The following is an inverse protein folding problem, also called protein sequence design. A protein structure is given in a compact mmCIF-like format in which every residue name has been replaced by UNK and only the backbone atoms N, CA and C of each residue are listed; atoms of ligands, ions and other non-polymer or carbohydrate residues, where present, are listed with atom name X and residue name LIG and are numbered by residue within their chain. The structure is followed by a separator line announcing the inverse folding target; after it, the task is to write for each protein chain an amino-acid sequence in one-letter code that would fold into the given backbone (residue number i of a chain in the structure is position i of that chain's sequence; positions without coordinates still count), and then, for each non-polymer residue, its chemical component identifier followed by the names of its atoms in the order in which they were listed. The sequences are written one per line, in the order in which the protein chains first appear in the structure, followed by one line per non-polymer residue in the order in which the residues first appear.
data_IF_769888789479
#
_entry.id   IF_769888789479
#
_cell.length_a   1.000
_cell.length_b   1.000
_cell.length_c   1.000
_cell.angle_alpha   90.00
_cell.angle_beta   90.00
_cell.angle_gamma   90.00
#
_symmetry.space_group_name_H-M   'P 1'
#
loop_
_entity.id
_entity.type
_entity.pdbx_description
1 polymer ?
#
# COMPACT_ATOMS: atom_id res chain seq x y z
N UNK A 1 -22.37 -20.84 -14.07
CA UNK A 1 -21.10 -21.32 -14.50
C UNK A 1 -19.99 -20.24 -13.76
N UNK A 2 -19.00 -21.20 -13.54
CA UNK A 2 -18.12 -19.87 -12.25
C UNK A 2 -17.40 -19.63 -13.50
N UNK A 3 -17.29 -18.84 -13.98
CA UNK A 3 -15.48 -18.34 -14.62
C UNK A 3 -14.42 -18.73 -14.31
N UNK A 4 -13.22 -19.62 -14.60
CA UNK A 4 -12.26 -20.07 -14.09
C UNK A 4 -11.80 -18.64 -14.12
N UNK A 5 -11.82 -18.31 -12.09
CA UNK A 5 -10.92 -16.98 -12.10
C UNK A 5 -9.51 -17.10 -12.04
N UNK A 6 -9.12 -17.26 -13.52
CA UNK A 6 -7.59 -17.17 -13.12
C UNK A 6 -7.05 -15.84 -12.56
N UNK A 7 -6.47 -15.87 -11.23
CA UNK A 7 -5.72 -14.66 -10.98
C UNK A 7 -5.27 -13.74 -11.77
N UNK A 8 -5.86 -12.69 -11.81
CA UNK A 8 -5.48 -11.25 -12.15
C UNK A 8 -4.05 -11.21 -12.73
N UNK A 9 -3.33 -11.66 -11.69
CA UNK A 9 -1.67 -11.64 -12.01
C UNK A 9 -1.32 -12.96 -12.35
N UNK A 10 -0.31 -12.90 -12.93
CA UNK A 10 0.85 -14.38 -13.53
C UNK A 10 1.44 -14.95 -12.39
N UNK A 11 1.38 -15.82 -12.63
CA UNK A 11 2.53 -17.14 -11.46
C UNK A 11 3.73 -16.49 -11.52
N UNK A 12 4.40 -15.85 -12.40
CA UNK A 12 5.58 -15.24 -12.41
C UNK A 12 5.67 -13.57 -11.77
N UNK A 13 4.20 -13.02 -12.23
CA UNK A 13 4.07 -11.81 -11.53
C UNK A 13 4.26 -11.50 -10.26
N UNK A 14 3.00 -13.11 -9.58
CA UNK A 14 3.25 -12.82 -8.03
C UNK A 14 4.56 -13.18 -6.90
N UNK A 15 5.73 -14.23 -7.88
CA UNK A 15 6.51 -14.69 -7.52
C UNK A 15 7.63 -12.95 -7.43
N UNK A 16 7.40 -12.39 -8.01
CA UNK A 16 8.22 -11.02 -8.17
C UNK A 16 7.86 -10.40 -7.05
N UNK A 17 6.78 -10.14 -7.09
CA UNK A 17 6.31 -9.47 -6.36
C UNK A 17 6.49 -9.55 -4.50
N UNK A 18 6.25 -11.17 -4.70
CA UNK A 18 7.36 -11.64 -3.55
C UNK A 18 8.60 -11.38 -2.60
N UNK A 19 9.29 -11.72 -3.74
CA UNK A 19 10.82 -11.65 -3.57
C UNK A 19 11.31 -9.96 -3.48
N UNK A 20 10.22 -9.27 -3.70
CA UNK A 20 10.32 -7.37 -3.69
C UNK A 20 10.00 -7.20 -2.17
N UNK A 21 9.14 -7.79 -1.59
CA UNK A 21 8.76 -7.93 -0.28
C UNK A 21 9.27 -8.90 1.10
N UNK A 22 10.28 -9.56 0.40
CA UNK A 22 11.05 -10.79 1.05
C UNK A 22 11.66 -10.02 2.45
N UNK A 23 11.99 -8.76 2.49
CA UNK A 23 12.64 -8.31 3.41
C UNK A 23 11.55 -7.36 4.09
N UNK A 24 12.16 -6.99 5.83
CA UNK A 24 11.37 -6.19 6.05
C UNK A 24 11.31 -4.61 5.62
N UNK A 25 10.61 -4.42 5.36
CA UNK A 25 10.14 -3.24 4.36
C UNK A 25 9.73 -1.95 5.36
N UNK A 26 9.86 -2.03 6.76
CA UNK A 26 9.48 -1.26 7.96
C UNK A 26 9.17 0.58 7.75
N UNK A 27 9.89 1.09 6.60
CA UNK A 27 9.58 2.52 5.87
C UNK A 27 8.81 2.74 4.83
N UNK A 28 8.40 1.34 4.29
CA UNK A 28 7.25 1.55 3.00
C UNK A 28 6.11 2.17 3.19
N UNK A 29 5.29 1.91 4.39
CA UNK A 29 3.99 2.99 4.52
C UNK A 29 4.21 4.01 4.76
N UNK A 30 6.13 4.63 5.10
CA UNK A 30 6.08 5.90 5.73
C UNK A 30 5.93 6.85 4.48
N UNK A 31 6.81 5.99 3.47
CA UNK A 31 7.41 6.89 2.09
C UNK A 31 6.37 6.85 1.28
N UNK A 32 5.46 5.94 1.60
CA UNK A 32 3.98 6.23 0.36
C UNK A 32 3.26 7.00 1.23
N UNK A 33 3.30 7.73 2.37
CA UNK A 33 2.20 8.60 2.91
C UNK A 33 2.58 9.89 2.82
N UNK A 34 4.52 9.75 3.59
CA UNK A 34 5.22 11.12 2.84
C UNK A 34 5.12 11.98 1.69
N UNK A 35 5.26 10.62 0.46
CA UNK A 35 4.85 11.24 -1.01
C UNK A 35 4.09 12.13 -1.52
N UNK A 36 2.49 11.56 -0.76
CA UNK A 36 1.93 12.01 -0.79
C UNK A 36 1.43 13.58 -0.61
N UNK A 37 1.75 13.62 0.65
CA UNK A 37 1.93 14.51 1.79
C UNK A 37 3.62 15.60 0.73
N UNK A 38 4.30 15.55 0.10
CA UNK A 38 4.88 16.53 0.26
C UNK A 38 4.29 17.09 -1.60
N UNK A 39 3.34 15.92 -1.83
CA UNK A 39 2.67 17.10 -3.58
C UNK A 39 1.60 17.37 -3.17
N UNK A 40 0.74 17.24 -2.02
CA UNK A 40 -0.62 17.77 -2.00
C UNK A 40 -1.22 18.44 -1.05
N UNK A 41 -1.11 19.66 -1.22
CA UNK A 41 -1.47 20.54 0.32
C UNK A 41 -2.80 20.22 0.81
N UNK A 42 -3.53 20.25 0.48
CA UNK A 42 -5.11 19.44 0.65
C UNK A 42 -4.69 18.30 1.26
N UNK A 43 -3.96 16.97 0.97
CA UNK A 43 -3.58 15.80 2.21
C UNK A 43 -2.91 16.39 3.04
N UNK A 44 -2.22 17.64 3.25
CA UNK A 44 -1.26 18.31 4.09
C UNK A 44 -2.04 18.53 5.26
N UNK A 45 -3.07 19.11 5.17
CA UNK A 45 -4.33 19.99 5.86
C UNK A 45 -4.74 18.48 6.54
N UNK A 46 -5.74 17.44 5.96
CA UNK A 46 -6.04 16.21 6.37
C UNK A 46 -5.14 15.95 7.56
N UNK A 47 -3.39 15.54 6.82
CA UNK A 47 -2.53 15.23 8.05
C UNK A 47 -2.36 15.66 9.04
N UNK A 48 -2.63 17.29 9.26
CA UNK A 48 -2.42 18.25 10.40
C UNK A 48 -3.96 17.83 11.26
N UNK A 49 -4.81 17.81 10.57
CA UNK A 49 -5.78 17.73 11.07
C UNK A 49 -6.41 16.37 12.08
N UNK A 50 -6.09 15.10 11.33
CA UNK A 50 -5.94 13.71 11.69
C UNK A 50 -4.98 14.01 13.28
N UNK A 51 -4.01 14.60 13.38
CA UNK A 51 -2.48 14.33 14.21
C UNK A 51 -1.72 13.61 14.31
N UNK A 52 -0.51 13.85 14.42
CA UNK A 52 1.31 13.05 14.00
C UNK A 52 0.64 10.97 15.15
N UNK A 53 -0.30 11.16 15.66
CA UNK A 53 -0.35 10.08 16.20
C UNK A 53 -0.97 8.67 15.55
N UNK A 54 -2.20 9.11 15.00
CA UNK A 54 -2.78 8.54 14.28
C UNK A 54 -2.38 8.77 12.32
N UNK A 55 -1.86 9.76 11.94
CA UNK A 55 -0.91 9.83 11.09
C UNK A 55 -0.18 8.81 11.09
N UNK A 56 0.64 8.79 11.94
CA UNK A 56 2.02 7.44 12.52
C UNK A 56 0.93 6.13 12.33
N UNK A 57 -0.09 5.84 13.03
CA UNK A 57 -1.00 4.71 12.80
C UNK A 57 -1.36 4.54 11.87
N UNK A 58 -1.90 5.39 10.38
CA UNK A 58 -2.33 5.13 9.50
C UNK A 58 -0.88 4.61 8.42
N UNK A 59 0.30 5.12 8.95
CA UNK A 59 1.33 4.44 8.20
C UNK A 59 1.93 2.86 8.13
N UNK A 60 1.63 2.58 9.56
CA UNK A 60 2.19 1.54 9.96
C UNK A 60 0.57 0.25 9.59
N UNK A 61 -1.13 0.89 9.45
CA UNK A 61 -1.84 0.27 8.57
C UNK A 61 -1.51 -0.07 7.50
N UNK A 62 -1.52 0.78 6.69
CA UNK A 62 -1.02 0.86 5.09
C UNK A 62 0.19 -0.04 4.82
N UNK A 63 0.87 0.13 5.86
CA UNK A 63 2.12 -1.19 5.54
C UNK A 63 1.59 -2.60 6.04
N UNK A 64 0.86 -2.95 6.35
CA UNK A 64 0.19 -4.13 7.24
C UNK A 64 -0.39 -4.36 6.63
N UNK A 65 -1.41 -3.95 5.89
CA UNK A 65 -2.31 -4.13 4.38
C UNK A 65 -1.51 -4.71 3.21
N UNK A 66 -0.31 -3.71 3.04
CA UNK A 66 0.36 -4.44 1.44
C UNK A 66 1.00 -5.64 2.04
N UNK A 67 2.15 -6.04 3.01
CA UNK A 67 2.27 -7.02 3.60
C UNK A 67 1.26 -8.47 3.96
N UNK A 68 0.30 -8.21 3.96
CA UNK A 68 -0.59 -8.94 4.18
C UNK A 68 -1.42 -9.66 2.92
N UNK A 69 -1.95 -8.39 1.79
CA UNK A 69 -1.85 -8.33 0.57
C UNK A 69 -0.85 -9.25 -0.45
N UNK A 70 0.44 -9.17 -0.31
CA UNK A 70 1.56 -9.83 -0.71
C UNK A 70 1.60 -11.10 -0.20
N UNK A 71 0.94 -11.30 1.27
CA UNK A 71 1.24 -12.65 1.63
C UNK A 71 0.39 -13.32 1.52
N UNK A 72 -0.76 -12.96 0.82
CA UNK A 72 -2.10 -13.96 0.35
C UNK A 72 -2.12 -13.19 -1.60
N UNK A 73 -1.24 -13.20 -1.83
CA UNK A 73 -1.12 -12.79 -3.02
C UNK A 73 -2.40 -13.98 -4.03
N UNK A 74 -1.97 -15.25 -3.68
CA UNK A 74 -2.80 -16.41 -4.11
C UNK A 74 -4.28 -16.63 -4.09
N UNK A 75 -4.61 -15.54 -3.17
CA UNK A 75 -6.34 -15.77 -2.46
C UNK A 75 -6.67 -14.00 -2.88
N UNK A 76 -7.71 -13.98 -4.12
CA UNK A 76 -8.30 -12.38 -4.28
C UNK A 76 -9.45 -12.38 -3.41
N UNK A 77 -10.01 -13.42 -2.77
CA UNK A 77 -11.71 -12.98 -1.90
C UNK A 77 -10.85 -12.61 -0.44
N UNK A 78 -9.91 -13.34 -0.40
CA UNK A 78 -8.91 -12.56 1.17
C UNK A 78 -8.36 -11.59 0.50
N UNK A 79 -7.98 -10.83 -0.34
CA UNK A 79 -7.66 -9.59 -0.25
C UNK A 79 -8.78 -8.86 -0.67
N UNK A 80 -9.78 -9.26 -1.11
CA UNK A 80 -11.22 -8.38 -1.07
C UNK A 80 -11.17 -7.91 -0.18
N UNK A 81 -11.96 -8.86 1.15
CA UNK A 81 -12.21 -8.94 2.50
C UNK A 81 -11.12 -7.81 3.12
N UNK A 82 -9.81 -8.27 3.50
CA UNK A 82 -9.29 -7.31 4.08
C UNK A 82 -9.06 -5.84 3.84
N UNK A 83 -9.04 -5.80 2.41
CA UNK A 83 -9.17 -4.21 1.93
C UNK A 83 -10.65 -3.50 2.33
N UNK A 84 -11.23 -4.11 1.80
CA UNK A 84 -12.93 -3.47 2.33
C UNK A 84 -12.98 -3.52 3.47
N UNK A 85 -12.53 -3.91 4.52
CA UNK A 85 -12.09 -3.63 6.59
C UNK A 85 -11.67 -2.45 6.41
N UNK A 86 -10.27 -2.34 5.64
CA UNK A 86 -9.36 -1.26 5.55
C UNK A 86 -10.22 -0.13 5.07
N UNK A 87 -10.66 0.11 3.70
CA UNK A 87 -11.52 1.24 3.92
C UNK A 87 -13.02 1.36 4.25
N UNK A 88 -13.20 0.29 5.32
CA UNK A 88 -14.73 0.93 6.13
C UNK A 88 -13.98 1.52 7.40
N UNK A 89 -12.32 1.23 7.67
CA UNK A 89 -11.98 2.26 8.27
C UNK A 89 -11.52 3.84 8.27
N UNK A 90 -11.46 3.90 6.69
CA UNK A 90 -11.29 5.03 6.78
C UNK A 90 -12.80 6.03 6.17
N UNK A 91 -13.47 5.35 6.61
CA UNK A 91 -14.85 6.20 6.82
C UNK A 91 -14.82 6.97 7.37
N UNK A 92 -14.38 7.06 9.15
CA UNK A 92 -14.40 7.90 10.32
C UNK A 92 -13.38 8.93 9.86
N UNK A 93 -12.43 8.91 9.42
CA UNK A 93 -11.49 9.59 8.91
C UNK A 93 -12.14 10.79 8.05
N UNK A 94 -13.31 10.91 7.28
CA UNK A 94 -14.09 12.23 6.78
C UNK A 94 -14.49 13.11 7.63
N UNK A 95 -14.74 12.94 8.98
CA UNK A 95 -14.38 14.12 9.87
C UNK A 95 -13.21 14.84 10.18
N UNK A 96 -12.18 14.30 9.61
CA UNK A 96 -10.82 14.75 9.55
C UNK A 96 -10.42 15.10 8.51
N UNK A 97 -11.39 15.25 7.39
CA UNK A 97 -11.11 15.72 6.07
C UNK A 97 -10.67 15.42 4.91
N UNK A 98 -10.60 13.35 4.87
CA UNK A 98 -10.10 12.36 4.06
C UNK A 98 -11.22 12.55 2.92
N UNK A 99 -10.89 12.52 1.91
CA UNK A 99 -11.49 12.38 0.93
C UNK A 99 -11.29 10.96 -0.02
N UNK A 100 -12.03 10.60 -0.74
CA UNK A 100 -11.54 9.30 -1.80
C UNK A 100 -10.64 10.13 -2.94
N UNK A 101 -10.49 10.49 -3.24
CA UNK A 101 -9.79 11.09 -3.81
C UNK A 101 -8.31 10.99 -3.64
N UNK A 102 -8.11 11.05 -2.22
CA UNK A 102 -6.50 10.37 -1.66
C UNK A 102 -5.94 8.80 -2.58
N UNK A 103 -7.46 7.84 -2.02
CA UNK A 103 -6.90 6.51 -2.50
C UNK A 103 -6.09 6.28 -3.77
N UNK A 104 -6.83 7.44 -5.41
CA UNK A 104 -6.01 7.21 -5.88
C UNK A 104 -4.63 7.51 -5.55
N UNK A 105 -4.02 8.53 -5.66
CA UNK A 105 -3.11 8.90 -5.14
C UNK A 105 -1.66 8.15 -4.10
N UNK A 106 -2.58 7.54 -3.53
CA UNK A 106 -2.11 6.18 -2.17
C UNK A 106 -1.70 5.58 -3.08
N UNK A 107 -2.59 4.77 -4.44
CA UNK A 107 -2.45 3.97 -5.46
C UNK A 107 -0.72 4.17 -5.96
N UNK A 108 -0.92 5.55 -6.39
CA UNK A 108 0.24 5.82 -7.31
C UNK A 108 1.47 5.95 -6.60
N UNK A 109 1.48 6.52 -5.67
CA UNK A 109 3.04 6.12 -4.45
C UNK A 109 3.07 4.98 -4.42
N UNK A 110 2.05 4.21 -3.69
CA UNK A 110 2.62 2.30 -3.67
C UNK A 110 2.85 2.20 -4.68
N UNK A 111 2.80 2.29 -5.76
CA UNK A 111 3.15 1.66 -7.52
C UNK A 111 4.57 2.35 -7.36
N UNK A 112 4.73 3.17 -7.20
CA UNK A 112 6.06 4.17 -6.88
C UNK A 112 7.23 3.65 -6.65
N UNK A 113 6.51 3.72 -4.76
CA UNK A 113 7.61 2.84 -4.01
C UNK A 113 8.24 1.29 -4.02
N UNK A 114 6.89 0.81 -4.81
CA UNK A 114 7.25 -0.68 -5.22
C UNK A 114 8.27 -0.58 -6.30
N UNK A 115 8.38 -0.02 -6.93
CA UNK A 115 9.18 -0.11 -8.39
C UNK A 115 10.55 0.46 -7.64
N UNK A 116 10.86 1.45 -6.90
CA UNK A 116 12.00 2.02 -5.96
C UNK A 116 12.35 0.85 -5.06
N UNK A 117 11.53 0.29 -4.87
CA UNK A 117 12.23 -1.87 -3.49
C UNK A 117 12.63 -2.52 -4.73
N UNK A 118 11.85 -2.64 -5.66
CA UNK A 118 12.13 -3.45 -6.82
C UNK A 118 13.30 -3.74 -7.70
N UNK A 119 13.86 -2.35 -7.65
CA UNK A 119 15.17 -1.30 -8.00
C UNK A 119 16.15 -2.04 -7.06
N UNK A 120 15.52 -1.34 -5.73
CA UNK A 120 16.94 -1.50 -4.44
C UNK A 120 17.17 -3.14 -4.32
N UNK A 121 16.17 -4.52 -4.68
CA UNK A 121 16.43 -5.82 -4.65
C UNK A 121 17.39 -6.12 -5.13
N UNK A 122 17.19 -5.23 -7.12
CA UNK A 122 17.37 -6.10 -8.18
C UNK A 122 19.20 -5.80 -8.34
N UNK A 123 19.56 -4.43 -7.19
CA UNK A 123 21.09 -3.60 -7.18
C UNK A 123 21.42 -4.65 -6.04
N UNK A 124 21.52 -5.47 -5.16
CA UNK A 124 21.43 -5.94 -4.56
C UNK A 124 22.15 -7.49 -5.34
N UNK A 125 21.46 -7.93 -6.14
CA UNK A 125 22.21 -9.26 -6.97
C UNK A 125 23.22 -9.01 -8.08
N UNK A 126 23.73 -7.58 -8.19
CA UNK A 126 24.49 -6.66 -9.33
C UNK A 126 26.27 -6.64 -8.29
N UNK A 127 26.15 -7.10 -7.07
CA UNK A 127 27.44 -6.49 -6.48
C UNK A 127 28.01 -7.91 -5.89
N UNK A 128 27.63 -8.19 -5.94
CA UNK A 128 28.23 -9.87 -5.40
C UNK A 128 28.71 -10.85 -6.95
#
# INVERSE_FOLDING_TARGET
MRKDMTHPISTQGREIILQCFENPHSEFGNKVLQRIFEKRSDYQKYVYALGKERAYQMSVRLKDLVEEVVSKIFDPDHICAISRVYGEEHVELKAFGFKPDFWVTIADAITVEGVILDMANHQVYFMF
#
